data_IF_864050248485
#
_entry.id   IF_864050248485
#
_cell.length_a   1.000
_cell.length_b   1.000
_cell.length_c   1.000
_cell.angle_alpha   90.00
_cell.angle_beta   90.00
_cell.angle_gamma   90.00
#
_symmetry.space_group_name_H-M   'P 1'
#
loop_
_entity.id
_entity.type
_entity.pdbx_description
1 polymer ?
#
# COMPACT_ATOMS: atom_id res chain seq x y z
N UNK A 1 45.23 -9.67 13.08
CA UNK A 1 44.28 -8.70 12.18
C UNK A 1 42.98 -9.41 11.65
N UNK A 2 42.79 -10.71 11.65
CA UNK A 2 41.26 -11.04 11.67
C UNK A 2 40.50 -11.25 13.17
N UNK A 3 41.67 -11.52 14.20
CA UNK A 3 40.85 -11.80 15.79
C UNK A 3 40.65 -10.29 16.40
N UNK A 4 41.54 -9.36 15.67
CA UNK A 4 40.59 -8.13 16.59
C UNK A 4 39.44 -7.52 15.92
N UNK A 5 38.85 -7.72 14.14
CA UNK A 5 37.91 -7.45 13.61
C UNK A 5 36.90 -8.24 14.58
N UNK A 6 36.65 -9.98 14.78
CA UNK A 6 36.07 -10.48 15.21
C UNK A 6 35.54 -10.12 16.59
N UNK A 7 36.50 -9.63 17.54
CA UNK A 7 36.43 -9.27 18.66
C UNK A 7 35.59 -8.06 18.64
N UNK A 8 35.64 -6.79 18.21
CA UNK A 8 35.27 -5.50 17.49
C UNK A 8 33.44 -6.07 17.51
N UNK A 9 33.06 -6.73 16.66
CA UNK A 9 31.77 -7.30 16.43
C UNK A 9 31.48 -8.04 17.30
N UNK A 10 32.17 -8.80 18.20
CA UNK A 10 31.09 -9.27 19.23
C UNK A 10 30.88 -8.50 20.47
N UNK A 11 31.68 -7.31 20.62
CA UNK A 11 31.60 -5.93 21.64
C UNK A 11 30.66 -5.56 21.50
N UNK A 12 30.78 -4.82 20.49
CA UNK A 12 30.11 -3.76 19.65
C UNK A 12 28.42 -4.30 19.35
N UNK A 13 28.09 -5.43 19.03
CA UNK A 13 27.38 -5.91 18.58
C UNK A 13 26.16 -6.52 19.98
N UNK A 14 27.11 -6.81 21.69
CA UNK A 14 26.26 -7.12 22.77
C UNK A 14 25.06 -6.48 23.13
N UNK A 15 25.31 -5.14 23.00
CA UNK A 15 23.94 -4.36 23.35
C UNK A 15 22.84 -4.17 22.77
N UNK A 16 23.19 -4.36 20.97
CA UNK A 16 21.88 -4.51 20.55
C UNK A 16 21.50 -5.93 20.71
N UNK A 17 22.27 -6.99 20.44
CA UNK A 17 21.62 -8.54 20.93
C UNK A 17 20.94 -8.25 22.68
N UNK A 18 20.92 -7.34 23.33
CA UNK A 18 20.34 -7.25 24.76
C UNK A 18 19.45 -6.66 24.39
N UNK A 19 19.24 -5.40 23.54
CA UNK A 19 17.49 -4.64 23.02
C UNK A 19 16.90 -5.97 22.36
N UNK A 20 17.69 -7.01 21.18
CA UNK A 20 16.78 -7.61 21.21
C UNK A 20 16.30 -8.54 21.81
N UNK A 21 16.60 -9.17 22.61
CA UNK A 21 16.09 -9.95 23.76
C UNK A 21 15.31 -9.17 24.47
N UNK A 22 15.71 -8.09 25.25
CA UNK A 22 15.13 -7.28 26.08
C UNK A 22 13.01 -7.30 24.94
N UNK A 23 13.16 -6.94 23.43
CA UNK A 23 12.10 -6.81 22.73
C UNK A 23 11.32 -7.99 22.68
N UNK A 24 12.45 -9.79 22.76
CA UNK A 24 11.61 -10.55 22.22
C UNK A 24 11.00 -11.18 23.84
N UNK A 25 11.45 -10.84 24.92
CA UNK A 25 10.74 -11.11 26.35
C UNK A 25 9.67 -10.55 26.60
N UNK A 26 9.38 -9.50 25.86
CA UNK A 26 8.64 -7.99 26.11
C UNK A 26 7.60 -8.68 24.93
N UNK A 27 8.00 -9.60 24.20
CA UNK A 27 6.55 -9.92 22.78
C UNK A 27 6.58 -9.41 22.02
N UNK A 28 7.49 -8.60 21.51
CA UNK A 28 7.44 -7.04 21.00
C UNK A 28 8.47 -7.47 19.43
N UNK A 29 9.26 -9.04 20.08
CA UNK A 29 10.13 -8.89 18.55
C UNK A 29 9.34 -10.61 18.20
N UNK A 30 8.98 -10.57 17.03
CA UNK A 30 8.20 -12.08 16.39
C UNK A 30 9.11 -12.64 15.03
N UNK A 31 8.98 -13.78 14.62
CA UNK A 31 9.39 -14.48 13.16
C UNK A 31 8.20 -14.84 12.49
N UNK A 32 8.13 -14.15 11.11
CA UNK A 32 7.73 -14.09 10.13
C UNK A 32 7.82 -14.49 9.09
N UNK A 33 7.20 -15.02 7.85
CA UNK A 33 7.75 -15.17 6.47
C UNK A 33 7.03 -14.00 5.67
N UNK A 34 7.76 -13.37 4.96
CA UNK A 34 7.49 -11.93 4.31
C UNK A 34 8.44 -11.55 3.10
N UNK A 35 7.80 -11.31 2.39
CA UNK A 35 8.80 -10.74 0.95
C UNK A 35 9.50 -9.80 1.02
N UNK A 36 10.89 -9.91 0.68
CA UNK A 36 12.42 -8.97 0.94
C UNK A 36 12.84 -8.51 -0.46
N UNK A 37 13.39 -7.65 -0.44
CA UNK A 37 14.20 -7.68 -1.61
C UNK A 37 15.52 -8.30 -1.50
N UNK A 38 16.08 -9.44 -2.45
CA UNK A 38 16.88 -10.38 -2.74
C UNK A 38 17.67 -9.87 -3.54
N UNK A 39 19.40 -9.56 -3.69
CA UNK A 39 20.41 -9.43 -4.98
C UNK A 39 20.74 -11.30 -5.31
N UNK A 40 19.87 -11.33 -6.34
CA UNK A 40 20.67 -12.82 -6.68
C UNK A 40 21.83 -12.96 -6.88
N UNK A 41 23.05 -12.05 -6.84
CA UNK A 41 24.53 -12.07 -7.52
C UNK A 41 24.93 -12.34 -5.76
N UNK A 42 24.75 -11.33 -4.71
CA UNK A 42 24.99 -11.09 -3.74
C UNK A 42 24.26 -12.21 -2.53
N UNK A 43 23.48 -12.16 -3.37
CA UNK A 43 22.76 -13.41 -2.45
C UNK A 43 22.46 -13.31 -0.76
N UNK A 44 22.07 -11.65 -1.01
CA UNK A 44 21.97 -10.74 0.15
C UNK A 44 20.31 -10.34 0.85
N UNK A 45 19.29 -10.48 1.61
CA UNK A 45 18.53 -9.50 1.54
C UNK A 45 18.94 -7.93 1.23
N UNK A 46 18.21 -7.19 0.85
CA UNK A 46 18.35 -5.48 0.86
C UNK A 46 17.32 -4.80 1.41
N UNK A 47 17.65 -3.88 2.08
CA UNK A 47 16.74 -2.42 2.06
C UNK A 47 16.28 -2.08 0.89
N UNK A 48 15.20 -1.09 0.82
CA UNK A 48 14.50 -0.44 0.08
C UNK A 48 15.92 0.54 -0.25
N UNK A 49 16.45 1.31 0.07
CA UNK A 49 17.62 2.26 0.13
C UNK A 49 18.85 1.81 -0.57
N UNK A 50 18.95 0.48 -0.49
CA UNK A 50 20.00 -0.53 -1.30
C UNK A 50 19.56 -0.90 -2.66
N UNK A 51 18.14 -0.49 -3.38
CA UNK A 51 17.82 -0.98 -3.97
C UNK A 51 17.74 0.41 -5.12
N UNK A 52 18.26 0.38 -6.34
CA UNK A 52 18.23 2.06 -7.59
C UNK A 52 17.73 1.52 -8.68
N UNK A 53 16.64 1.57 -9.13
CA UNK A 53 16.01 1.20 -10.64
C UNK A 53 16.15 -0.28 -10.70
N UNK A 54 15.57 -0.56 -9.80
CA UNK A 54 15.55 -2.12 -9.47
C UNK A 54 16.36 -3.25 -9.59
N UNK A 55 17.73 -2.79 -9.36
CA UNK A 55 18.99 -3.49 -9.07
C UNK A 55 19.87 -2.87 -7.99
N UNK A 56 20.34 -4.14 -7.49
CA UNK A 56 21.78 -3.82 -6.44
C UNK A 56 22.66 -2.56 -6.32
N UNK A 57 22.51 -2.00 -5.47
CA UNK A 57 24.00 -1.16 -5.46
C UNK A 57 24.99 -0.84 -5.58
N UNK A 58 25.36 -2.34 -4.92
CA UNK A 58 26.46 -2.94 -5.02
C UNK A 58 26.86 -3.71 -6.05
N UNK A 59 26.56 -4.44 -6.64
CA UNK A 59 26.50 -5.20 -7.88
C UNK A 59 26.16 -4.84 -9.01
N UNK A 60 25.12 -3.99 -9.25
CA UNK A 60 24.28 -4.09 -10.26
C UNK A 60 23.65 -5.20 -10.77
N UNK A 61 23.71 -6.31 -9.94
CA UNK A 61 22.40 -6.79 -10.76
C UNK A 61 21.30 -6.93 -10.34
N UNK A 62 20.43 -7.75 -10.63
CA UNK A 62 18.74 -7.30 -10.88
C UNK A 62 18.08 -7.71 -9.30
N UNK A 63 17.06 -7.46 -8.80
CA UNK A 63 16.83 -7.54 -7.34
C UNK A 63 15.37 -8.25 -7.90
N UNK A 64 15.01 -9.61 -7.40
CA UNK A 64 13.96 -10.06 -7.09
C UNK A 64 13.42 -9.41 -5.38
N UNK A 65 11.72 -9.56 -5.59
CA UNK A 65 11.11 -10.38 -4.50
C UNK A 65 11.12 -11.84 -4.30
N UNK A 66 11.57 -11.99 -2.68
CA UNK A 66 11.55 -13.44 -2.21
C UNK A 66 11.01 -13.71 -0.94
N UNK A 67 10.42 -14.39 -1.06
CA UNK A 67 9.57 -14.94 0.94
C UNK A 67 10.79 -15.22 1.20
N UNK A 68 11.28 -15.15 2.61
CA UNK A 68 12.28 -15.15 3.72
C UNK A 68 11.21 -15.07 4.90
N UNK A 69 12.05 -15.95 6.05
CA UNK A 69 11.45 -15.96 7.29
C UNK A 69 12.48 -14.74 7.96
N UNK A 70 11.87 -13.94 8.28
CA UNK A 70 12.63 -12.62 9.30
C UNK A 70 11.82 -11.94 10.54
N UNK A 71 12.80 -11.64 11.39
CA UNK A 71 12.28 -10.80 12.51
C UNK A 71 11.69 -9.59 12.23
N UNK A 72 10.27 -9.87 12.87
CA UNK A 72 9.95 -8.06 13.11
C UNK A 72 9.97 -7.47 14.30
N UNK A 73 9.42 -6.56 14.58
CA UNK A 73 9.10 -5.44 15.75
C UNK A 73 7.66 -5.07 15.61
N UNK A 74 7.02 -4.95 16.57
CA UNK A 74 5.86 -4.30 16.82
C UNK A 74 6.31 -3.09 17.33
N UNK A 75 6.28 -2.37 15.91
CA UNK A 75 6.42 -1.00 16.34
C UNK A 75 5.42 -0.27 17.01
N UNK A 76 4.10 -0.58 16.39
CA UNK A 76 3.07 0.11 16.36
C UNK A 76 2.51 -0.25 18.15
N UNK A 77 2.79 -0.84 18.62
CA UNK A 77 2.23 -1.20 19.85
C UNK A 77 2.28 -0.19 21.01
N UNK A 78 3.34 0.36 20.49
CA UNK A 78 3.63 1.65 21.69
C UNK A 78 2.69 2.94 21.34
N UNK A 79 1.93 2.88 19.78
CA UNK A 79 1.54 3.82 18.86
C UNK A 79 0.56 4.93 20.15
N UNK A 80 0.22 4.39 20.90
CA UNK A 80 -1.12 5.08 21.26
C UNK A 80 -0.27 5.63 23.03
N UNK A 81 0.03 4.31 23.29
CA UNK A 81 0.81 5.13 24.53
C UNK A 81 1.72 6.45 24.48
N UNK A 82 2.35 6.53 23.37
CA UNK A 82 3.30 7.39 23.00
C UNK A 82 2.47 8.65 22.87
N UNK A 83 1.53 8.31 22.22
CA UNK A 83 0.42 10.07 22.27
C UNK A 83 -0.23 10.45 23.02
N UNK A 84 -0.74 9.46 24.52
CA UNK A 84 -1.04 10.01 25.53
C UNK A 84 -0.09 10.36 26.34
N UNK A 85 1.44 10.08 26.08
CA UNK A 85 2.55 10.26 27.13
C UNK A 85 2.79 11.72 26.39
N UNK A 86 2.96 12.31 25.68
CA UNK A 86 2.70 13.68 25.35
C UNK A 86 2.00 14.26 26.34
N UNK A 87 0.86 14.13 27.22
CA UNK A 87 -0.31 15.09 27.59
C UNK A 87 0.62 15.51 29.36
N UNK A 88 1.84 14.55 29.14
CA UNK A 88 2.34 14.47 30.43
C UNK A 88 4.12 15.02 30.25
N UNK A 89 4.20 14.87 29.58
CA UNK A 89 5.52 15.95 28.96
C UNK A 89 5.30 17.53 28.84
N UNK A 90 6.36 18.08 29.64
CA UNK A 90 6.19 19.81 29.17
C UNK A 90 7.25 20.14 27.59
N UNK A 91 6.28 19.45 26.56
CA UNK A 91 6.95 19.99 24.99
C UNK A 91 6.20 20.42 24.96
N UNK A 92 7.02 21.81 24.01
CA UNK A 92 6.15 22.77 23.21
C UNK A 92 4.96 22.58 22.01
N UNK A 93 4.25 22.84 22.20
CA UNK A 93 2.93 22.34 21.25
C UNK A 93 3.55 21.59 19.26
N UNK A 94 3.98 22.84 19.37
CA UNK A 94 5.01 22.73 18.03
C UNK A 94 5.68 20.61 17.86
N UNK A 95 6.33 20.29 18.69
CA UNK A 95 6.73 18.84 18.97
C UNK A 95 5.71 17.98 19.24
N UNK A 96 4.47 18.29 20.03
CA UNK A 96 3.91 17.31 20.47
C UNK A 96 3.03 17.75 19.09
N UNK A 97 2.49 17.73 18.21
CA UNK A 97 1.86 17.73 17.24
C UNK A 97 2.52 17.00 15.77
N UNK A 98 3.85 17.45 15.57
CA UNK A 98 4.67 16.83 15.17
C UNK A 98 4.40 15.72 15.02
N UNK A 99 4.70 14.89 16.60
CA UNK A 99 4.91 13.61 17.06
C UNK A 99 3.60 13.09 17.13
N UNK A 100 2.31 13.46 16.65
CA UNK A 100 0.67 12.91 16.83
C UNK A 100 0.96 12.64 15.23
N UNK A 101 1.28 13.41 14.43
CA UNK A 101 1.05 13.88 13.07
C UNK A 101 2.26 12.27 12.71
N UNK A 102 3.22 12.22 13.08
CA UNK A 102 4.11 10.98 12.79
C UNK A 102 3.75 9.68 12.89
N UNK A 103 3.16 9.63 13.98
CA UNK A 103 2.58 8.37 14.58
C UNK A 103 1.34 8.56 13.46
N UNK A 104 0.15 8.92 13.21
CA UNK A 104 -0.81 9.32 12.32
C UNK A 104 -1.77 8.19 12.39
N UNK A 105 -2.09 8.65 13.53
CA UNK A 105 -3.78 7.56 14.43
C UNK A 105 -4.61 8.29 13.55
N UNK A 106 -5.01 7.23 12.39
CA UNK A 106 -6.67 6.82 11.64
C UNK A 106 -7.57 6.09 12.15
N UNK A 107 -8.95 6.69 11.95
CA UNK A 107 -9.83 5.85 12.25
C UNK A 107 -10.52 5.41 10.56
N UNK A 108 -11.41 4.50 10.60
CA UNK A 108 -12.02 4.05 9.26
C UNK A 108 -12.88 3.03 9.50
N UNK A 109 -13.93 2.25 8.20
CA UNK A 109 -14.19 1.35 8.31
C UNK A 109 -13.88 0.56 7.13
N UNK A 110 -14.23 -0.66 7.46
CA UNK A 110 -13.84 -1.96 6.72
C UNK A 110 -15.17 -2.14 6.36
N UNK A 111 -15.15 -2.23 4.53
CA UNK A 111 -16.29 -2.08 3.74
C UNK A 111 -16.55 -3.30 2.98
N UNK A 112 -17.40 -4.06 2.57
CA UNK A 112 -17.65 -5.24 1.99
C UNK A 112 -18.08 -5.19 0.52
N UNK A 113 -17.13 -4.94 -0.84
CA UNK A 113 -18.47 -4.50 -2.10
C UNK A 113 -17.89 -6.34 -2.68
N UNK A 114 -19.56 -6.80 -2.88
CA UNK A 114 -19.82 -8.17 -3.44
C UNK A 114 -19.39 -8.49 -4.65
N UNK A 115 -18.80 -8.74 -5.32
CA UNK A 115 -18.55 -9.37 -6.93
C UNK A 115 -19.92 -9.42 -7.28
N UNK A 116 -20.49 -8.85 -8.41
CA UNK A 116 -21.57 -8.78 -8.90
C UNK A 116 -22.11 -10.61 -9.72
N UNK A 117 -23.19 -11.02 -8.55
CA UNK A 117 -23.55 -12.42 -9.08
C UNK A 117 -22.80 -13.55 -8.67
N UNK A 118 -21.81 -13.26 -7.80
CA UNK A 118 -20.76 -14.06 -6.87
C UNK A 118 -21.36 -13.99 -5.63
N UNK A 119 -20.90 -14.74 -4.35
CA UNK A 119 -21.07 -15.11 -2.80
C UNK A 119 -19.21 -14.82 -2.82
N UNK A 120 -18.55 -13.79 -3.50
CA UNK A 120 -17.17 -12.64 -3.18
C UNK A 120 -17.37 -11.69 -2.73
N UNK A 121 -16.64 -11.11 -1.77
CA UNK A 121 -16.43 -9.88 -1.23
C UNK A 121 -15.29 -9.46 -1.54
N UNK A 122 -15.25 -8.42 -1.91
CA UNK A 122 -14.11 -7.37 -1.89
C UNK A 122 -13.82 -6.66 -1.39
N UNK A 123 -13.33 -7.24 0.23
CA UNK A 123 -12.90 -5.91 1.19
C UNK A 123 -12.15 -5.19 1.41
N UNK A 124 -12.43 -3.75 1.42
CA UNK A 124 -11.65 -2.47 1.64
C UNK A 124 -11.56 -2.00 3.12
N UNK A 125 -10.44 -1.19 3.29
CA UNK A 125 -10.59 -0.06 4.30
C UNK A 125 -10.41 1.31 3.86
N UNK A 126 -11.19 2.19 4.33
CA UNK A 126 -11.77 3.53 4.50
C UNK A 126 -11.33 4.16 5.61
N UNK A 127 -10.74 5.38 5.38
CA UNK A 127 -10.77 6.49 6.34
C UNK A 127 -11.84 7.21 6.38
N UNK A 128 -12.48 7.37 5.07
CA UNK A 128 -13.65 8.26 4.66
C UNK A 128 -14.76 7.56 3.39
N UNK A 129 -15.20 6.76 4.85
CA UNK A 129 -16.82 5.84 4.80
C UNK A 129 -18.21 7.05 4.19
N UNK A 130 -17.81 8.34 4.31
CA UNK A 130 -18.84 9.47 3.64
C UNK A 130 -18.66 9.59 2.42
N UNK A 131 -18.07 8.63 1.63
CA UNK A 131 -17.83 9.21 0.09
C UNK A 131 -18.05 7.85 -0.57
N UNK A 132 -18.60 6.85 -0.11
CA UNK A 132 -19.05 5.29 -0.61
C UNK A 132 -19.92 5.60 -1.58
N UNK A 133 -21.03 6.83 -1.48
CA UNK A 133 -21.68 7.12 -2.61
C UNK A 133 -21.28 7.56 -3.87
N UNK A 134 -19.82 8.36 -3.91
CA UNK A 134 -19.33 8.48 -5.12
C UNK A 134 -18.26 7.21 -5.75
N UNK A 135 -18.43 6.08 -5.08
CA UNK A 135 -17.32 5.04 -5.68
C UNK A 135 -18.02 4.83 -6.84
N UNK A 136 -17.09 5.26 -8.39
CA UNK A 136 -17.20 4.32 -8.93
C UNK A 136 -16.59 3.29 -10.11
N UNK A 137 -15.29 3.31 -9.80
CA UNK A 137 -14.85 1.91 -9.59
C UNK A 137 -13.75 1.07 -8.96
N UNK A 138 -13.30 0.13 -8.47
CA UNK A 138 -13.06 -0.34 -7.84
C UNK A 138 -11.57 -0.65 -8.20
N UNK A 139 -10.20 -1.05 -7.39
CA UNK A 139 -8.95 -1.42 -8.00
C UNK A 139 -8.44 -2.22 -6.94
N UNK A 140 -8.01 -3.64 -7.22
CA UNK A 140 -7.04 -4.49 -6.99
C UNK A 140 -5.61 -4.39 -7.16
N UNK A 141 -4.80 -5.29 -6.16
CA UNK A 141 -3.31 -5.59 -6.60
C UNK A 141 -3.14 -6.35 -7.29
N UNK A 142 -1.78 -6.25 -8.56
CA UNK A 142 -1.87 -7.31 -9.20
C UNK A 142 -1.94 -8.92 -8.46
N UNK A 143 -1.43 -8.67 -7.44
CA UNK A 143 -1.06 -10.14 -6.23
C UNK A 143 -2.25 -10.26 -6.20
N UNK A 144 -3.42 -9.49 -6.43
CA UNK A 144 -4.92 -10.22 -5.33
C UNK A 144 -5.19 -11.63 -6.00
N UNK A 145 -5.68 -12.32 -4.91
CA UNK A 145 -6.05 -13.82 -4.93
C UNK A 145 -7.51 -13.64 -5.33
N UNK A 146 -8.21 -12.85 -5.69
CA UNK A 146 -9.14 -12.74 -6.44
C UNK A 146 -9.15 -12.79 -8.18
N UNK A 147 -7.79 -12.82 -8.53
CA UNK A 147 -7.48 -12.99 -10.21
C UNK A 147 -7.31 -14.26 -10.25
N UNK A 148 -6.61 -15.02 -9.74
CA UNK A 148 -6.49 -16.31 -9.84
C UNK A 148 -7.41 -17.25 -9.45
N UNK A 149 -8.42 -16.58 -8.52
CA UNK A 149 -9.90 -17.31 -8.21
C UNK A 149 -10.75 -17.35 -9.77
N UNK A 150 -10.39 -16.46 -10.07
CA UNK A 150 -11.92 -16.55 -11.19
C UNK A 150 -10.72 -16.28 -12.79
N UNK A 151 -10.06 -16.24 -12.87
CA UNK A 151 -9.17 -16.47 -14.12
C UNK A 151 -10.01 -17.22 -15.26
N UNK A 152 -10.67 -18.10 -15.43
CA UNK A 152 -11.32 -18.68 -15.98
C UNK A 152 -12.94 -17.49 -16.78
N UNK A 153 -13.11 -16.71 -15.64
CA UNK A 153 -14.34 -16.30 -16.03
C UNK A 153 -13.67 -14.44 -16.73
N UNK A 154 -11.94 -14.22 -16.45
CA UNK A 154 -11.85 -13.06 -17.16
C UNK A 154 -11.12 -13.32 -18.46
N UNK A 155 -12.11 -12.51 -19.33
CA UNK A 155 -11.84 -12.48 -21.02
C UNK A 155 -10.66 -11.63 -21.39
N UNK A 156 -10.02 -11.08 -20.51
CA UNK A 156 -9.02 -10.71 -20.89
C UNK A 156 -7.53 -11.20 -20.26
N UNK A 157 -7.67 -11.96 -19.73
CA UNK A 157 -6.73 -13.04 -18.73
C UNK A 157 -5.21 -12.78 -19.12
N UNK A 158 -4.68 -12.39 -20.35
CA UNK A 158 -3.46 -12.72 -21.23
C UNK A 158 -3.13 -11.27 -20.58
N UNK A 159 -4.08 -9.82 -20.49
CA UNK A 159 -3.71 -8.47 -20.50
C UNK A 159 -3.72 -8.78 -18.96
N UNK A 160 -3.81 -9.43 -18.29
CA UNK A 160 -3.82 -9.13 -16.62
C UNK A 160 -2.66 -10.03 -16.48
N UNK A 161 -2.28 -10.81 -17.30
CA UNK A 161 -0.94 -11.38 -16.78
C UNK A 161 0.00 -10.75 -16.90
N UNK A 162 0.49 -10.33 -18.23
CA UNK A 162 1.16 -9.20 -18.91
C UNK A 162 1.58 -7.81 -18.12
N UNK A 163 0.55 -7.78 -17.72
CA UNK A 163 -0.03 -6.41 -16.58
C UNK A 163 1.22 -6.79 -14.91
N UNK A 164 0.20 -8.17 -14.88
CA UNK A 164 1.09 -8.88 -13.41
C UNK A 164 2.52 -8.84 -13.41
N UNK A 165 3.38 -9.10 -14.77
CA UNK A 165 4.60 -9.16 -14.62
C UNK A 165 5.52 -7.90 -15.04
N UNK A 166 4.57 -6.90 -15.75
CA UNK A 166 5.45 -6.00 -15.44
C UNK A 166 5.16 -4.87 -13.61
N UNK A 167 4.68 -5.02 -13.36
CA UNK A 167 4.18 -4.74 -11.90
C UNK A 167 5.14 -5.67 -10.86
N UNK A 168 5.29 -6.68 -11.37
CA UNK A 168 6.21 -7.49 -10.20
C UNK A 168 7.77 -6.98 -10.28
N UNK A 169 8.16 -6.61 -11.87
CA UNK A 169 9.02 -5.81 -11.87
C UNK A 169 9.75 -4.85 -11.00
N UNK A 170 8.54 -3.45 -10.64
CA UNK A 170 8.60 -2.63 -9.82
C UNK A 170 8.78 -2.73 -8.08
N UNK A 171 9.73 -2.21 -7.42
CA UNK A 171 9.73 -2.13 -6.20
C UNK A 171 8.67 -1.22 -5.74
N UNK A 172 7.79 -1.22 -3.95
CA UNK A 172 6.49 -0.90 -3.50
C UNK A 172 7.02 0.46 -3.36
N UNK A 173 7.81 0.90 -3.54
CA UNK A 173 8.35 2.43 -3.89
C UNK A 173 8.36 3.20 -4.99
N UNK A 174 8.45 2.15 -6.09
CA UNK A 174 8.33 2.93 -7.74
C UNK A 174 6.98 2.59 -7.59
N UNK A 175 5.81 1.65 -7.37
CA UNK A 175 4.91 1.55 -7.56
C UNK A 175 3.66 3.01 -7.16
N UNK A 176 4.40 3.79 -5.58
CA UNK A 176 3.57 4.46 -5.14
C UNK A 176 3.88 5.80 -4.85
N UNK A 177 5.42 6.22 -5.01
CA UNK A 177 5.97 7.21 -4.70
C UNK A 177 6.72 7.78 -5.96
N UNK A 178 6.86 7.12 -6.79
CA UNK A 178 7.33 7.30 -8.36
C UNK A 178 7.02 7.18 -9.53
N UNK A 179 5.53 6.42 -9.47
CA UNK A 179 4.80 6.48 -10.11
C UNK A 179 4.05 7.82 -10.99
N UNK A 180 4.54 8.64 -11.35
CA UNK A 180 3.50 9.38 -11.96
C UNK A 180 2.45 9.43 -13.19
N UNK A 181 2.95 8.14 -14.19
CA UNK A 181 1.85 7.86 -14.72
C UNK A 181 1.06 6.56 -14.27
N UNK A 182 -0.36 7.03 -14.21
CA UNK A 182 -1.32 5.90 -13.54
C UNK A 182 -1.71 4.92 -15.04
N UNK A 183 -1.00 3.50 -14.34
CA UNK A 183 -1.29 2.17 -15.16
C UNK A 183 -2.60 1.09 -14.50
N UNK A 184 -2.68 0.36 -15.72
CA UNK A 184 -3.83 -0.48 -15.10
C UNK A 184 -4.70 -1.14 -16.04
N UNK A 185 -5.27 -1.83 -15.49
CA UNK A 185 -6.43 -3.02 -16.76
C UNK A 185 -7.55 -3.02 -16.19
N UNK A 186 -8.81 -2.97 -16.84
CA UNK A 186 -9.91 -3.48 -16.25
C UNK A 186 -10.18 -4.90 -16.37
N UNK A 187 -10.66 -5.40 -15.74
CA UNK A 187 -10.79 -6.87 -15.40
C UNK A 187 -12.23 -6.46 -16.25
N UNK A 188 -12.52 -7.55 -17.50
CA UNK A 188 -13.13 -7.89 -18.16
C UNK A 188 -14.08 -9.01 -17.79
N UNK A 189 -15.55 -9.11 -17.45
CA UNK A 189 -16.15 -10.12 -16.52
C UNK A 189 -16.03 -10.13 -15.21
N UNK A 190 -15.68 -9.35 -14.62
CA UNK A 190 -15.88 -8.99 -13.05
C UNK A 190 -16.54 -7.62 -13.00
N UNK A 191 -17.55 -7.52 -12.07
CA UNK A 191 -17.65 -6.17 -11.98
C UNK A 191 -18.12 -6.34 -10.08
N UNK A 192 -18.03 -5.58 -9.21
CA UNK A 192 -18.61 -5.35 -7.75
C UNK A 192 -19.76 -4.64 -7.27
N UNK A 193 -20.38 -5.09 -7.09
CA UNK A 193 -21.74 -3.78 -7.01
C UNK A 193 -21.31 -3.13 -5.20
N UNK A 194 -21.62 -1.98 -5.62
CA UNK A 194 -21.80 -0.87 -4.00
C UNK A 194 -22.87 -1.15 -3.19
N UNK A 195 -22.19 -1.48 -2.07
CA UNK A 195 -23.12 -1.60 -0.90
C UNK A 195 -24.15 -0.91 -0.19
N UNK A 196 -23.72 0.37 -0.64
CA UNK A 196 -24.46 1.69 -0.22
C UNK A 196 -25.77 2.52 -1.28
N UNK A 197 -25.73 2.26 -2.49
CA UNK A 197 -26.20 2.32 -3.67
C UNK A 197 -26.77 0.80 -4.83
N UNK A 198 -26.38 0.29 -4.67
CA UNK A 198 -26.47 -0.83 -5.22
C UNK A 198 -25.80 -0.90 -6.86
N UNK A 199 -25.29 0.39 -6.57
CA UNK A 199 -24.63 0.39 -8.72
C UNK A 199 -23.56 -1.07 -8.63
N UNK A 200 -23.54 -1.18 -9.98
CA UNK A 200 -22.52 -1.92 -10.63
C UNK A 200 -21.23 -1.29 -11.05
N UNK A 201 -20.44 -1.59 -10.31
CA UNK A 201 -18.91 -0.90 -10.76
C UNK A 201 -17.87 -1.64 -11.54
N UNK A 202 -17.03 -1.18 -12.11
CA UNK A 202 -15.72 -2.12 -13.09
C UNK A 202 -14.58 -2.27 -11.68
N UNK A 203 -14.01 -3.50 -11.92
CA UNK A 203 -12.93 -3.92 -11.31
C UNK A 203 -11.82 -3.58 -12.48
N UNK A 204 -10.77 -2.95 -11.54
CA UNK A 204 -9.54 -2.51 -12.16
C UNK A 204 -8.30 -3.16 -11.36
N UNK A 205 -7.40 -3.93 -12.50
CA UNK A 205 -5.79 -4.59 -11.90
C UNK A 205 -4.99 -2.75 -11.64
N UNK A 206 -4.72 -2.35 -10.79
CA UNK A 206 -3.51 -1.09 -10.50
C UNK A 206 -2.23 -1.73 -10.14
N UNK A 207 -1.20 -1.80 -10.34
CA UNK A 207 -0.31 -1.28 -9.59
C UNK A 207 0.36 -0.24 -8.35
N UNK A 208 -0.71 0.64 -8.26
CA UNK A 208 -0.48 1.40 -6.51
C UNK A 208 -1.12 1.39 -5.86
N UNK A 209 -2.05 0.00 -5.96
CA UNK A 209 -2.76 -0.82 -5.06
C UNK A 209 -1.38 -1.94 -4.53
N UNK A 210 -0.95 -1.94 -3.18
CA UNK A 210 0.04 -2.76 -2.37
C UNK A 210 -1.34 -4.34 -1.74
N UNK A 211 -0.50 -5.53 -2.01
CA UNK A 211 -0.98 -6.50 -1.36
C UNK A 211 -0.67 -6.00 0.28
N UNK A 212 0.55 -5.23 0.40
CA UNK A 212 1.09 -5.38 2.10
C UNK A 212 0.50 -3.94 2.46
N UNK A 213 -0.39 -3.06 2.13
CA UNK A 213 -1.01 -2.14 2.81
C UNK A 213 -2.70 -2.78 2.74
N UNK A 214 -3.37 -3.12 3.55
CA UNK A 214 -4.37 -2.91 3.69
C UNK A 214 -4.91 -4.14 2.99
N UNK A 215 -6.08 -4.58 2.46
CA UNK A 215 -6.75 -5.92 1.76
C UNK A 215 -6.34 -6.39 0.78
N UNK A 216 -5.33 -4.94 -0.44
CA UNK A 216 -5.11 -5.57 -1.43
C UNK A 216 -6.28 -5.31 -2.43
N UNK A 217 -7.27 -4.22 -1.71
CA UNK A 217 -8.06 -3.50 -2.48
C UNK A 217 -8.82 -2.29 -2.05
N UNK A 218 -9.03 -1.65 -2.83
CA UNK A 218 -9.51 -0.09 -2.94
C UNK A 218 -10.83 -0.01 -3.49
N UNK A 219 -11.61 0.49 -2.79
CA UNK A 219 -12.55 1.82 -3.86
C UNK A 219 -12.33 3.08 -3.96
N UNK A 220 -12.78 3.21 -5.58
CA UNK A 220 -11.45 4.77 -5.66
C UNK A 220 -13.43 5.48 -5.92
N UNK A 221 -12.72 7.01 -5.78
CA UNK A 221 -13.79 8.03 -5.40
C UNK A 221 -12.83 9.08 -5.79
N UNK A 222 -13.18 9.35 -7.20
CA UNK A 222 -12.22 10.51 -7.87
C UNK A 222 -12.58 11.63 -7.57
N UNK A 223 -13.87 12.08 -7.35
CA UNK A 223 -14.15 13.64 -6.85
C UNK A 223 -13.48 14.21 -5.50
N UNK A 224 -12.91 12.94 -4.67
CA UNK A 224 -12.31 13.10 -3.18
C UNK A 224 -11.14 12.52 -3.24
N UNK A 225 -10.20 11.94 -4.18
CA UNK A 225 -8.79 11.58 -4.12
C UNK A 225 -8.35 11.83 -5.22
N UNK A 226 -7.50 12.65 -5.38
CA UNK A 226 -6.23 13.11 -6.43
C UNK A 226 -5.77 12.08 -7.45
N UNK A 227 -5.63 10.86 -6.63
CA UNK A 227 -5.04 9.77 -7.80
C UNK A 227 -6.22 9.09 -8.16
N UNK A 228 -6.93 8.63 -7.54
CA UNK A 228 -8.61 8.39 -8.02
C UNK A 228 -8.74 9.23 -9.30
N UNK A 229 -8.79 10.60 -9.06
CA UNK A 229 -9.01 11.79 -10.36
C UNK A 229 -8.33 11.38 -11.29
N UNK A 230 -6.96 11.35 -10.96
CA UNK A 230 -5.87 11.43 -12.31
C UNK A 230 -6.31 10.04 -13.09
N UNK A 231 -6.37 8.72 -12.75
CA UNK A 231 -6.52 7.70 -13.26
C UNK A 231 -8.14 7.74 -13.67
N UNK A 232 -9.05 8.19 -13.06
CA UNK A 232 -10.44 8.27 -14.01
C UNK A 232 -10.33 9.25 -14.87
N UNK A 233 -9.51 10.18 -15.15
CA UNK A 233 -9.43 11.29 -16.15
C UNK A 233 -8.88 10.35 -17.32
N UNK A 234 -7.88 9.90 -17.27
CA UNK A 234 -7.03 9.02 -18.09
C UNK A 234 -7.48 7.82 -18.82
N UNK A 235 -8.70 7.26 -17.69
CA UNK A 235 -9.37 6.21 -18.41
C UNK A 235 -10.69 6.42 -18.75
N UNK A 236 -11.34 7.53 -18.74
CA UNK A 236 -12.73 8.07 -18.75
C UNK A 236 -13.78 7.43 -17.78
N UNK A 237 -13.40 7.53 -16.89
CA UNK A 237 -14.51 6.87 -15.73
C UNK A 237 -15.13 7.74 -15.04
N UNK A 238 -16.45 8.01 -14.51
CA UNK A 238 -16.75 8.76 -14.37
C UNK A 238 -16.87 9.24 -12.82
N UNK A 239 -16.61 10.90 -12.48
CA UNK A 239 -16.53 11.80 -11.84
C UNK A 239 -17.73 12.05 -10.85
N UNK A 240 -18.12 11.62 -9.48
CA UNK A 240 -19.43 11.69 -9.08
C UNK A 240 -19.18 12.67 -7.90
N UNK A 241 -19.13 13.87 -7.77
CA UNK A 241 -19.71 14.64 -6.09
C UNK A 241 -20.63 14.02 -5.17
N UNK A 242 -20.04 13.89 -4.10
CA UNK A 242 -20.62 13.77 -3.25
C UNK A 242 -20.57 13.89 -1.76
N UNK A 243 -19.65 15.04 -1.58
CA UNK A 243 -19.27 15.59 -0.26
C UNK A 243 -19.09 16.68 -0.68
N UNK A 244 -19.58 17.88 -0.58
CA UNK A 244 -19.28 19.58 -0.85
C UNK A 244 -18.05 19.83 -0.23
N UNK A 245 -17.51 20.55 -1.09
CA UNK A 245 -16.49 21.58 -0.18
C UNK A 245 -15.22 20.46 0.12
N UNK A 246 -14.79 19.37 -0.80
CA UNK A 246 -13.23 18.29 -0.35
C UNK A 246 -12.76 19.02 -1.43
N UNK A 247 -10.83 18.85 -0.55
CA UNK A 247 -9.73 19.56 -1.43
C UNK A 247 -9.71 19.15 -3.01
N UNK A 248 -10.37 17.75 -3.55
CA UNK A 248 -10.54 17.60 -5.28
C UNK A 248 -11.79 18.08 -5.32
N UNK A 249 -12.75 18.70 -4.94
CA UNK A 249 -14.32 18.98 -5.58
C UNK A 249 -13.52 20.52 -6.16
N UNK A 250 -12.09 21.58 -5.68
CA UNK A 250 -11.90 22.59 -5.86
C UNK A 250 -11.29 22.34 -7.67
N UNK A 251 -10.47 21.07 -7.72
CA UNK A 251 -10.11 20.90 -8.69
C UNK A 251 -11.07 20.23 -10.13
N UNK A 252 -11.92 20.52 -9.80
CA UNK A 252 -13.11 20.24 -10.53
C UNK A 252 -14.30 21.17 -11.15
N UNK A 253 -13.61 22.25 -10.47
CA UNK A 253 -13.89 23.59 -10.79
C UNK A 253 -13.15 24.46 -11.49
N UNK A 254 -11.64 24.06 -11.07
CA UNK A 254 -10.70 24.76 -12.02
C UNK A 254 -10.36 24.29 -13.16
N UNK A 255 -10.50 22.95 -13.45
CA UNK A 255 -10.35 22.28 -15.12
C UNK A 255 -11.22 23.11 -15.94
N UNK A 256 -12.63 23.27 -15.61
CA UNK A 256 -13.10 23.67 -16.78
C UNK A 256 -13.49 24.85 -17.19
N UNK A 257 -12.82 25.56 -16.87
CA UNK A 257 -12.47 27.40 -16.42
C UNK A 257 -11.74 28.01 -17.16
N UNK A 258 -10.65 26.42 -18.14
CA UNK A 258 -9.20 26.98 -18.85
C UNK A 258 -9.81 26.39 -20.58
N UNK A 259 -10.76 26.11 -20.77
CA UNK A 259 -11.54 25.62 -21.74
C UNK A 259 -12.16 26.81 -22.38
N UNK A 260 -12.58 28.26 -21.57
CA UNK A 260 -13.53 28.97 -22.92
C UNK A 260 -12.77 29.98 -23.20
#
# INVERSE_FOLDING_TARGET
TRLVGSEMCIRDSHWTQWIFLKLFKAGLAYKTEMPINWCTSCKVGLANEEVVNGVCERCGSEVIRKVKSQWMLKITEYADKLIQGLDTVDYIERVKVSQKNWIGKSQGAEVDFTLTGKDEKLRIYTTRPDTLFGVTYMVVSPEHPVLDKYKDEIKNWDDIVAYREMAAKKSDFERTELAKDKTGVCIQGLTATNPVNGKEIPVWVSDYVLMTYGTGAIMAVPAHDERDWEFAKKFGMPIIEVVAGSPVSCLLYTSDAADE
#
